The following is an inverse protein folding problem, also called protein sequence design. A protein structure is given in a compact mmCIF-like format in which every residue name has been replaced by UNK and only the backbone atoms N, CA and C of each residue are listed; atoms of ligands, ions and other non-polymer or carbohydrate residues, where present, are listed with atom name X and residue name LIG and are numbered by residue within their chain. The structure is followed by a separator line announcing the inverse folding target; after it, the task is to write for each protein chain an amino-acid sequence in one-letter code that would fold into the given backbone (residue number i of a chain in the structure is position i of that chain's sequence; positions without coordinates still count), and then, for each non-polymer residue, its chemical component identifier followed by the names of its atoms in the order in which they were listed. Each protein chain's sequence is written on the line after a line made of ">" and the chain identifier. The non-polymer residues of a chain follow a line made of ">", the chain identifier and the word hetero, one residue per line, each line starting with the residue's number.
data_IF_344216975210
#
_entry.id   IF_344216975210
#
_cell.length_a   1.000
_cell.length_b   1.000
_cell.length_c   1.000
_cell.angle_alpha   90.00
_cell.angle_beta   90.00
_cell.angle_gamma   90.00
#
_symmetry.space_group_name_H-M   'P 1'
#
loop_
_entity.id
_entity.type
_entity.pdbx_description
1 polymer ?
#
# COMPACT_ATOMS: atom_id res chain seq x y z
N UNK A 1 -11.28 0.12 -24.33
CA UNK A 1 -11.39 1.51 -23.88
C UNK A 1 -10.30 1.88 -21.59
N UNK A 2 -10.62 0.46 -21.16
CA UNK A 2 -10.20 0.42 -19.88
C UNK A 2 -8.14 0.86 -20.13
N UNK A 3 -8.14 -0.15 -20.82
CA UNK A 3 -6.45 -0.60 -21.07
C UNK A 3 -5.57 0.61 -21.51
N UNK A 4 -6.50 1.44 -22.26
CA UNK A 4 -5.70 2.99 -22.97
C UNK A 4 -5.56 3.71 -21.46
N UNK A 5 -6.72 4.19 -20.93
CA UNK A 5 -6.42 4.72 -19.49
C UNK A 5 -5.17 4.38 -18.66
N UNK A 6 -5.53 3.14 -18.30
CA UNK A 6 -4.36 2.64 -17.14
C UNK A 6 -2.97 2.28 -17.53
N UNK A 7 -2.92 1.91 -18.65
CA UNK A 7 -1.72 2.34 -19.05
C UNK A 7 -0.80 3.62 -19.22
N UNK A 8 -0.84 4.97 -19.58
CA UNK A 8 -0.41 5.97 -19.39
C UNK A 8 -0.27 6.01 -17.97
N UNK A 9 -1.28 6.19 -17.02
CA UNK A 9 -1.32 6.64 -15.59
C UNK A 9 -0.07 5.68 -14.67
N UNK A 10 0.07 4.21 -15.05
CA UNK A 10 0.51 3.43 -14.32
C UNK A 10 2.52 3.46 -15.35
N UNK A 11 2.35 3.45 -16.72
CA UNK A 11 3.67 3.31 -17.34
C UNK A 11 4.62 4.37 -17.42
N UNK A 12 3.57 5.61 -18.01
CA UNK A 12 4.07 6.99 -17.83
C UNK A 12 4.88 7.54 -17.06
N UNK A 13 4.66 7.17 -15.53
CA UNK A 13 5.64 7.75 -14.66
C UNK A 13 6.99 6.75 -14.94
N UNK A 14 6.68 5.89 -15.00
CA UNK A 14 7.71 4.54 -14.98
C UNK A 14 8.87 5.17 -16.30
N UNK A 15 8.31 5.47 -17.49
CA UNK A 15 9.35 5.71 -18.64
C UNK A 15 9.25 7.43 -18.33
N UNK A 16 8.81 7.70 -17.96
CA UNK A 16 9.45 9.40 -17.65
C UNK A 16 10.77 8.96 -16.57
N UNK A 17 10.64 7.98 -15.61
CA UNK A 17 11.43 8.42 -14.66
C UNK A 17 12.96 7.70 -15.82
N UNK A 18 13.09 6.26 -16.52
CA UNK A 18 13.82 5.90 -16.77
C UNK A 18 14.15 6.88 -18.37
N UNK A 19 13.62 7.57 -18.83
CA UNK A 19 14.00 8.91 -19.36
C UNK A 19 14.43 9.59 -18.60
N UNK A 20 14.49 10.19 -17.59
CA UNK A 20 15.47 10.91 -16.65
C UNK A 20 16.41 10.59 -16.23
N UNK A 21 16.22 9.40 -16.26
CA UNK A 21 17.77 8.60 -15.59
C UNK A 21 19.03 8.57 -16.56
N UNK A 22 18.52 8.85 -17.87
CA UNK A 22 19.26 8.95 -19.55
C UNK A 22 19.39 10.41 -19.93
N UNK A 23 18.45 11.36 -19.35
CA UNK A 23 18.97 12.24 -19.67
C UNK A 23 19.48 13.53 -18.61
N UNK A 24 19.22 12.91 -17.45
CA UNK A 24 19.66 13.92 -16.56
C UNK A 24 19.94 12.89 -15.28
N UNK A 25 21.17 11.91 -15.34
CA UNK A 25 21.31 11.49 -13.69
C UNK A 25 21.93 12.33 -12.51
N UNK A 26 22.25 13.34 -12.57
CA UNK A 26 22.31 14.68 -11.54
C UNK A 26 20.90 15.07 -10.74
N UNK A 27 19.83 15.23 -11.60
CA UNK A 27 18.36 14.86 -11.25
C UNK A 27 17.87 13.65 -10.49
N UNK A 28 17.99 12.56 -11.08
CA UNK A 28 17.84 11.45 -10.58
C UNK A 28 18.57 11.04 -9.26
N UNK A 29 19.97 11.76 -9.08
CA UNK A 29 20.84 11.40 -7.91
C UNK A 29 20.03 12.52 -6.61
N UNK A 30 20.02 13.43 -6.90
CA UNK A 30 19.09 14.42 -6.36
C UNK A 30 17.62 14.29 -5.98
N UNK A 31 17.43 13.20 -6.71
CA UNK A 31 15.99 13.35 -5.92
C UNK A 31 15.72 11.58 -5.11
N UNK A 32 16.58 11.34 -5.46
CA UNK A 32 17.12 9.68 -5.04
C UNK A 32 18.09 10.26 -3.57
N UNK A 33 18.26 11.34 -3.40
CA UNK A 33 18.68 11.80 -2.24
C UNK A 33 17.58 11.59 -1.03
N UNK A 34 16.50 11.81 -1.45
CA UNK A 34 15.25 12.57 -0.51
C UNK A 34 14.42 10.89 -0.16
N UNK A 35 15.08 10.35 0.55
CA UNK A 35 14.80 8.48 0.89
C UNK A 35 13.16 8.61 1.06
N UNK A 36 13.00 9.49 2.08
CA UNK A 36 11.58 10.09 2.58
C UNK A 36 10.46 10.27 2.07
N UNK A 37 10.94 10.84 1.03
CA UNK A 37 9.72 11.81 -0.30
C UNK A 37 8.68 10.71 -0.84
N UNK A 38 8.68 9.52 -1.09
CA UNK A 38 7.86 8.88 -1.31
C UNK A 38 6.76 8.31 -0.02
N UNK A 39 7.50 8.31 0.95
CA UNK A 39 6.53 7.98 2.02
C UNK A 39 5.75 9.33 3.02
N UNK A 40 6.35 10.28 2.35
CA UNK A 40 5.52 11.90 2.54
C UNK A 40 4.29 11.84 1.29
N UNK A 41 4.52 11.86 0.21
CA UNK A 41 4.10 11.65 -0.69
C UNK A 41 2.49 10.68 -0.47
N UNK A 42 2.99 9.55 -0.14
CA UNK A 42 1.88 7.77 0.20
C UNK A 42 0.90 8.43 1.98
N UNK A 43 1.80 8.79 2.76
CA UNK A 43 0.76 10.10 3.36
C UNK A 43 -0.26 10.85 3.10
N UNK A 44 0.23 11.82 2.24
CA UNK A 44 -0.53 12.66 2.36
C UNK A 44 -1.78 11.79 1.27
N UNK A 45 -1.45 11.08 0.23
CA UNK A 45 -2.72 10.07 -0.63
C UNK A 45 -3.00 9.58 0.14
N UNK A 46 -2.85 9.10 1.30
CA UNK A 46 -3.76 8.19 2.54
C UNK A 46 -4.54 9.09 2.88
N UNK A 47 -4.04 10.75 3.67
CA UNK A 47 -4.90 11.28 4.30
C UNK A 47 -6.14 11.65 3.22
N UNK A 48 -5.85 11.85 1.54
CA UNK A 48 -7.15 12.22 0.71
C UNK A 48 -7.87 11.33 0.35
N UNK A 49 -7.51 9.75 0.34
CA UNK A 49 -8.42 8.82 0.35
C UNK A 49 -9.23 8.57 0.95
N UNK A 50 -8.90 9.04 2.51
CA UNK A 50 -9.66 9.09 3.88
C UNK A 50 -10.33 9.96 3.63
N UNK A 51 -10.11 11.28 3.40
CA UNK A 51 -11.02 12.05 3.36
C UNK A 51 -12.46 12.05 2.42
N UNK A 52 -11.82 11.88 1.12
CA UNK A 52 -13.02 11.69 0.24
C UNK A 52 -14.10 10.39 0.65
N UNK A 53 -13.43 8.81 1.31
CA UNK A 53 -14.11 8.30 1.97
C UNK A 53 -15.29 8.60 2.55
N UNK A 54 -14.80 9.50 3.84
CA UNK A 54 -15.37 10.11 4.85
C UNK A 54 -16.43 11.11 3.85
N UNK A 55 -16.24 12.25 3.19
CA UNK A 55 -17.10 12.96 2.38
C UNK A 55 -17.95 12.10 1.68
N UNK A 56 -17.71 10.82 1.42
CA UNK A 56 -18.71 9.90 0.84
C UNK A 56 -19.38 9.67 2.03
N UNK A 57 -19.52 9.07 2.78
CA UNK A 57 -20.37 8.81 3.71
C UNK A 57 -21.41 9.91 4.14
N UNK A 58 -20.67 10.81 4.73
CA UNK A 58 -21.37 11.91 4.87
C UNK A 58 -22.67 12.61 3.78
N UNK A 59 -22.16 12.85 2.42
CA UNK A 59 -22.84 13.41 1.68
C UNK A 59 -23.85 11.95 1.03
N UNK A 60 -23.37 11.10 0.89
CA UNK A 60 -24.53 10.36 0.09
C UNK A 60 -25.31 9.70 1.02
N UNK A 61 -26.73 9.70 0.42
CA UNK A 61 -27.59 8.58 1.16
C UNK A 61 -27.11 7.46 1.25
N UNK A 62 -26.26 6.99 1.28
CA UNK A 62 -25.73 5.86 1.23
C UNK A 62 -26.09 5.02 3.29
N UNK A 63 -26.77 3.86 3.50
CA UNK A 63 -27.08 3.41 4.55
C UNK A 63 -26.05 3.53 5.36
N UNK A 64 -25.95 3.75 6.55
CA UNK A 64 -24.48 3.13 7.23
C UNK A 64 -23.78 1.75 7.48
N UNK A 65 -25.11 0.89 7.39
CA UNK A 65 -24.80 -0.49 7.01
C UNK A 65 -24.73 -1.02 5.88
N UNK A 66 -25.22 -0.55 5.00
CA UNK A 66 -24.41 -0.96 3.45
C UNK A 66 -22.92 -0.26 3.47
N UNK A 67 -22.38 0.72 4.08
CA UNK A 67 -20.76 1.18 4.01
C UNK A 67 -20.09 0.21 5.04
N UNK A 68 -21.13 -0.04 5.99
CA UNK A 68 -20.40 -0.85 7.04
C UNK A 68 -20.33 -2.64 6.34
N UNK A 69 -21.23 -2.64 5.44
CA UNK A 69 -21.28 -3.85 5.03
C UNK A 69 -19.93 -4.29 3.65
N UNK A 70 -19.83 -2.85 3.00
CA UNK A 70 -18.43 -3.11 2.74
C UNK A 70 -17.39 -3.06 2.64
N UNK A 71 -16.93 -2.33 4.40
CA UNK A 71 -15.74 -2.17 5.17
C UNK A 71 -15.41 -3.95 5.74
N UNK A 72 -16.90 -4.26 5.71
CA UNK A 72 -16.44 -5.95 6.55
C UNK A 72 -16.37 -6.57 5.07
N UNK A 73 -16.66 -6.67 3.90
CA UNK A 73 -16.09 -7.27 2.86
C UNK A 73 -14.75 -7.18 2.37
N UNK A 74 -14.42 -6.03 2.22
CA UNK A 74 -12.95 -5.73 2.26
C UNK A 74 -11.98 -6.16 3.18
N UNK A 75 -12.52 -6.16 4.68
CA UNK A 75 -12.04 -6.56 5.54
C UNK A 75 -11.26 -8.25 5.46
N UNK A 76 -12.46 -8.91 5.29
CA UNK A 76 -12.44 -10.41 4.70
C UNK A 76 -11.84 -10.34 3.57
N UNK A 77 -11.72 -9.96 2.89
CA UNK A 77 -11.19 -9.74 1.29
C UNK A 77 -9.48 -9.74 2.08
N UNK A 78 -9.01 -8.62 2.38
CA UNK A 78 -7.70 -8.24 2.92
C UNK A 78 -7.16 -9.66 3.59
N UNK A 79 -8.13 -9.49 4.68
CA UNK A 79 -7.18 -11.28 5.48
C UNK A 79 -6.77 -12.42 4.62
N UNK A 80 -8.24 -12.94 4.02
CA UNK A 80 -8.22 -14.15 3.08
C UNK A 80 -6.99 -13.68 2.08
N UNK A 81 -6.67 -12.40 1.33
CA UNK A 81 -5.50 -12.28 0.45
C UNK A 81 -4.34 -12.42 0.97
N UNK A 82 -4.21 -11.56 2.11
CA UNK A 82 -2.80 -12.05 3.19
C UNK A 82 -2.37 -13.59 3.24
N UNK A 83 -3.62 -14.16 3.61
CA UNK A 83 -3.46 -15.52 4.36
C UNK A 83 -2.75 -16.02 3.67
N UNK A 84 -3.70 -16.14 2.07
CA UNK A 84 -3.06 -16.99 1.27
C UNK A 84 -2.05 -16.97 0.22
N UNK A 85 -1.66 -15.68 0.87
CA UNK A 85 -0.33 -14.82 -0.01
C UNK A 85 0.49 -15.61 0.70
N UNK A 86 0.53 -15.49 2.33
CA UNK A 86 1.59 -16.01 3.67
C UNK A 86 1.76 -17.56 3.20
N UNK A 87 0.70 -18.35 2.91
CA UNK A 87 0.43 -19.97 2.71
C UNK A 87 1.60 -21.08 1.77
N UNK A 88 1.32 -19.39 0.82
CA UNK A 88 2.26 -19.35 -0.47
C UNK A 88 3.56 -19.59 -0.40
N UNK A 89 3.61 -18.18 0.40
CA UNK A 89 5.31 -17.97 0.91
C UNK A 89 5.67 -18.70 1.90
N UNK A 90 5.21 -20.07 2.40
CA UNK A 90 6.16 -20.58 3.05
C UNK A 90 6.34 -21.73 2.22
N UNK A 91 5.82 -21.86 1.53
CA UNK A 91 6.33 -23.09 0.89
C UNK A 91 7.61 -22.81 0.13
N UNK A 92 7.91 -21.49 -0.38
CA UNK A 92 9.34 -20.99 -1.01
C UNK A 92 10.44 -20.34 0.43
N UNK A 93 9.81 -20.42 2.29
CA UNK A 93 10.63 -20.06 3.23
C UNK A 93 10.67 -18.67 2.82
N UNK A 94 9.76 -18.16 2.19
CA UNK A 94 9.39 -16.41 2.40
C UNK A 94 8.25 -16.39 2.75
N UNK A 95 7.69 -16.39 3.68
CA UNK A 95 6.34 -16.13 4.43
C UNK A 95 5.68 -14.63 4.08
N UNK A 96 6.67 -14.25 4.62
CA UNK A 96 6.00 -12.35 4.18
C UNK A 96 6.16 -11.81 3.04
N UNK A 97 7.14 -11.82 1.91
CA UNK A 97 6.91 -10.98 0.48
C UNK A 97 5.97 -12.17 -0.06
N UNK A 98 5.43 -13.11 0.34
CA UNK A 98 4.45 -13.95 -0.68
C UNK A 98 3.08 -13.55 -0.09
N UNK A 99 3.30 -12.79 1.44
CA UNK A 99 1.71 -12.40 2.12
C UNK A 99 1.66 -10.64 1.26
N UNK A 100 2.63 -10.01 1.33
CA UNK A 100 2.62 -8.81 0.72
C UNK A 100 2.70 -8.93 -0.60
N UNK A 101 3.24 -9.42 -1.61
CA UNK A 101 2.81 -10.00 -3.06
C UNK A 101 1.29 -9.98 -3.25
N UNK A 102 0.80 -10.87 -2.57
CA UNK A 102 -0.73 -10.89 -2.52
C UNK A 102 -1.61 -9.93 -2.37
N UNK A 103 -1.43 -9.13 -0.84
CA UNK A 103 -2.25 -8.75 -0.05
C UNK A 103 -2.36 -6.80 -0.04
N UNK A 104 -0.90 -6.65 -0.47
CA UNK A 104 -1.02 -5.26 -1.13
C UNK A 104 -0.98 -4.86 -2.36
N UNK A 105 -2.49 -4.35 -2.99
CA UNK A 105 -2.65 -3.95 -3.83
C UNK A 105 -2.41 -2.34 -3.84
N UNK A 106 -2.41 -2.26 -4.84
CA UNK A 106 -2.54 -0.51 -5.21
C UNK A 106 -3.77 -0.03 -5.21
N UNK A 107 -4.28 0.09 -4.22
CA UNK A 107 -5.17 1.13 -3.51
C UNK A 107 -5.96 2.31 -4.16
N UNK A 108 -5.11 3.17 -4.36
CA UNK A 108 -5.59 4.17 -5.14
C UNK A 108 -5.80 3.70 -6.63
N UNK A 109 -5.20 3.04 -7.08
CA UNK A 109 -5.83 2.11 -8.60
C UNK A 109 -6.94 2.02 -8.45
N UNK A 110 -7.12 0.97 -7.54
CA UNK A 110 -8.44 0.82 -7.74
C UNK A 110 -9.45 1.61 -7.18
N UNK A 111 -9.81 2.46 -6.16
CA UNK A 111 -10.29 3.82 -5.92
C UNK A 111 -10.83 4.40 -7.51
N UNK A 112 -10.11 4.84 -7.94
CA UNK A 112 -9.77 5.75 -9.40
C UNK A 112 -10.57 4.95 -10.20
N UNK A 113 -10.01 3.29 -10.47
CA UNK A 113 -11.15 2.37 -11.50
C UNK A 113 -12.58 2.19 -10.53
N UNK A 114 -13.06 1.97 -9.66
CA UNK A 114 -14.37 2.06 -9.31
C UNK A 114 -14.84 3.40 -9.25
N UNK A 115 -14.34 4.76 -9.44
CA UNK A 115 -14.70 5.84 -9.22
C UNK A 115 -14.91 6.42 -10.86
N UNK A 116 -14.34 5.98 -11.60
CA UNK A 116 -14.29 6.41 -13.08
C UNK A 116 -15.30 5.38 -14.08
N UNK A 117 -15.56 4.57 -13.80
CA UNK A 117 -16.03 3.51 -14.54
C UNK A 117 -17.33 2.32 -13.90
N UNK A 118 -17.86 2.74 -12.48
CA UNK A 118 -18.73 2.35 -11.78
C UNK A 118 -19.53 3.56 -11.05
N UNK A 119 -19.65 3.40 -9.45
CA UNK A 119 -19.86 4.48 -8.97
C UNK A 119 -19.22 4.80 -7.93
N UNK A 120 -19.57 5.87 -7.12
CA UNK A 120 -18.64 6.27 -6.06
C UNK A 120 -18.95 5.26 -4.75
N UNK A 121 -19.89 4.38 -4.67
CA UNK A 121 -19.92 3.39 -3.54
C UNK A 121 -19.35 2.62 -3.89
N UNK A 122 -18.89 1.78 -5.30
CA UNK A 122 -17.99 0.66 -5.32
C UNK A 122 -16.46 1.72 -4.93
N UNK A 123 -16.01 2.77 -5.14
CA UNK A 123 -14.97 3.38 -4.57
C UNK A 123 -14.47 3.05 -3.45
N UNK A 124 -15.65 2.96 -2.26
CA UNK A 124 -15.52 2.66 -0.80
C UNK A 124 -14.65 1.80 -0.51
N UNK A 125 -15.25 0.96 -1.66
CA UNK A 125 -14.26 -1.17 -1.08
C UNK A 125 -12.65 -0.67 -1.26
N UNK A 126 -12.33 -0.32 -2.25
CA UNK A 126 -10.63 0.42 -2.58
C UNK A 126 -10.15 0.85 -1.41
N UNK A 127 -11.15 2.27 -1.13
CA UNK A 127 -10.90 2.92 0.46
C UNK A 127 -10.63 2.35 1.60
N UNK A 128 -11.74 1.52 2.02
CA UNK A 128 -11.77 0.81 3.38
C UNK A 128 -10.65 -0.57 3.02
N UNK A 129 -10.61 -1.16 2.30
CA UNK A 129 -9.36 -1.75 1.63
C UNK A 129 -7.78 -1.13 2.32
N UNK A 130 -7.51 -0.15 1.46
CA UNK A 130 -6.56 0.58 2.29
C UNK A 130 -6.06 0.72 3.47
N UNK A 131 -7.11 1.37 3.88
CA UNK A 131 -6.77 1.20 5.44
C UNK A 131 -6.72 -0.11 6.46
N UNK A 132 -7.17 -1.44 5.85
CA UNK A 132 -7.11 -2.60 6.83
C UNK A 132 -5.73 -2.78 5.97
N UNK A 133 -5.20 -2.72 4.96
CA UNK A 133 -4.00 -3.28 4.53
C UNK A 133 -2.82 -2.45 5.08
N UNK A 134 -3.11 -1.66 5.53
CA UNK A 134 -2.05 -0.58 5.60
C UNK A 134 -2.14 -0.87 7.44
N UNK A 135 -2.99 -0.66 8.03
CA UNK A 135 -3.12 -1.11 9.36
C UNK A 135 -2.42 -2.11 9.65
N UNK A 136 -2.34 -3.29 8.90
CA UNK A 136 -1.53 -4.78 8.86
C UNK A 136 -0.27 -4.72 8.33
N UNK A 137 -0.12 -3.60 7.78
CA UNK A 137 1.69 -3.79 7.32
C UNK A 137 2.15 -2.45 8.28
N UNK A 138 1.52 -1.79 8.82
CA UNK A 138 2.17 -1.23 10.16
C UNK A 138 2.33 -1.88 11.34
N UNK A 139 1.18 -3.00 11.86
CA UNK A 139 1.85 -3.87 12.63
C UNK A 139 2.91 -4.82 12.01
N UNK A 140 3.03 -5.03 11.01
CA UNK A 140 4.03 -6.29 10.25
C UNK A 140 5.50 -5.33 10.62
N UNK A 141 5.16 -4.00 10.51
CA UNK A 141 6.53 -3.19 10.34
C UNK A 141 6.83 -2.89 12.26
N UNK A 142 5.99 -3.02 13.24
CA UNK A 142 6.41 -3.02 14.41
C UNK A 142 6.65 -4.16 15.24
N UNK A 143 6.56 -5.53 14.26
CA UNK A 143 7.07 -7.10 14.87
C UNK A 143 7.91 -6.92 14.10
N UNK A 144 8.39 -6.50 13.23
CA UNK A 144 10.02 -6.65 12.62
C UNK A 144 10.73 -5.70 13.44
N UNK A 145 10.88 -4.23 13.22
CA UNK A 145 11.32 -4.17 14.48
C UNK A 145 11.14 -4.20 16.12
N UNK A 146 10.50 -4.71 16.71
CA UNK A 146 10.86 -5.46 18.06
C UNK A 146 11.72 -6.65 18.00
N UNK A 147 11.31 -7.66 17.19
CA UNK A 147 12.12 -8.81 16.32
C UNK A 147 14.15 -8.63 16.13
N UNK A 148 14.00 -7.31 15.42
CA UNK A 148 15.66 -6.93 15.23
C UNK A 148 15.55 -6.28 16.87
N UNK A 149 15.28 -5.59 17.58
CA UNK A 149 15.88 -4.75 18.77
C UNK A 149 16.38 -6.36 19.82
N UNK A 150 15.44 -7.41 19.65
CA UNK A 150 15.90 -8.53 20.52
C UNK A 150 17.18 -9.61 19.65
N UNK A 151 17.17 -9.38 18.98
CA UNK A 151 18.42 -10.13 18.04
C UNK A 151 19.53 -9.57 18.36
N UNK A 152 19.32 -8.29 18.98
CA UNK A 152 20.66 -6.78 18.46
C UNK A 152 21.48 -7.14 20.25
N UNK A 153 20.04 -7.39 21.46
CA UNK A 153 20.54 -7.54 22.50
C UNK A 153 20.76 -9.09 23.14
N UNK A 154 20.94 -9.64 22.62
CA UNK A 154 21.29 -11.24 22.85
C UNK A 154 22.70 -11.82 21.96
N UNK A 155 23.28 -10.60 21.33
CA UNK A 155 24.32 -10.46 21.20
C UNK A 155 25.74 -9.60 22.04
N UNK A 156 26.35 -10.21 22.72
CA UNK A 156 27.34 -9.36 23.49
C UNK A 156 28.83 -9.33 21.94
N UNK A 157 28.62 -8.28 22.12
CA UNK A 157 29.42 -7.28 21.41
C UNK A 157 30.72 -7.54 22.23
N UNK A 158 31.68 -8.85 21.97
CA UNK A 158 33.05 -8.74 22.55
C UNK A 158 33.50 -7.84 22.31
N UNK A 159 34.19 -6.18 23.22
CA UNK A 159 34.97 -5.67 22.89
C UNK A 159 36.07 -6.09 22.78
N UNK A 160 36.61 -6.78 21.48
CA UNK A 160 37.96 -7.06 21.35
C UNK A 160 38.56 -5.42 21.17
N UNK A 161 39.46 -5.49 21.76
CA UNK A 161 40.88 -4.66 22.00
C UNK A 161 41.71 -4.90 20.95
N UNK A 162 41.74 -3.56 20.34
CA UNK A 162 43.47 -3.29 19.88
C UNK A 162 42.95 -1.73 20.02
#
# INVERSE_FOLDING_TARGET
>A
VILGKVFPLLLGPLIAAEGLRKVSPRLTEWLASHRDLPFHLWAVALALALAVTMRSLVKSHVSLAVAGGIALVSLLSCVVQFAAGRWAGRRYGDPVSGAQSCGQKNTVFAIWMGYTFLTPVTALAGGFYSIWHNAYNSWQLAQMRKRQANTSSSCPVEKGAK
#
